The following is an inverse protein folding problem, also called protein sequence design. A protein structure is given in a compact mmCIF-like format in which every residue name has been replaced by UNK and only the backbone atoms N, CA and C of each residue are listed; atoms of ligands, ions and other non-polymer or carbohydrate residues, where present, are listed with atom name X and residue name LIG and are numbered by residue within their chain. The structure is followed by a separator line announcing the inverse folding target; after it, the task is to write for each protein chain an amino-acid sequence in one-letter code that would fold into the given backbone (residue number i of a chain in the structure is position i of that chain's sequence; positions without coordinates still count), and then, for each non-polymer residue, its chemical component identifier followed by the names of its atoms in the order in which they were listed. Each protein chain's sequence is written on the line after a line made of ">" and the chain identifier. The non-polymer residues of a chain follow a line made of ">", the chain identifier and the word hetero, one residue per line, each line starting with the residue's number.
data_IF_516936555422
#
_entry.id   IF_516936555422
#
_cell.length_a   1.000
_cell.length_b   1.000
_cell.length_c   1.000
_cell.angle_alpha   90.00
_cell.angle_beta   90.00
_cell.angle_gamma   90.00
#
_symmetry.space_group_name_H-M   'P 1'
#
loop_
_entity.id
_entity.type
_entity.pdbx_description
1 polymer ?
#
# COMPACT_ATOMS: atom_id res chain seq x y z
N UNK A 1 -11.87 24.21 -7.91
CA UNK A 1 -11.05 22.33 -8.07
C UNK A 1 -12.45 21.85 -9.26
N UNK A 2 -11.38 21.13 -10.12
CA UNK A 2 -12.52 20.44 -11.26
C UNK A 2 -13.28 19.07 -10.59
N UNK A 3 -14.35 18.85 -10.10
CA UNK A 3 -15.08 18.01 -9.55
C UNK A 3 -14.83 16.79 -10.41
N UNK A 4 -14.71 14.89 -10.28
CA UNK A 4 -14.43 14.10 -10.68
C UNK A 4 -15.18 12.99 -10.81
N UNK A 5 -15.89 12.25 -11.27
CA UNK A 5 -16.34 10.39 -11.18
C UNK A 5 -15.34 10.00 -10.79
N UNK A 6 -15.18 9.25 -9.86
CA UNK A 6 -13.72 8.85 -9.76
C UNK A 6 -14.32 6.95 -9.04
N UNK A 7 -13.91 5.92 -9.17
CA UNK A 7 -13.98 4.65 -9.19
C UNK A 7 -12.47 4.51 -7.86
N UNK A 8 -12.86 3.86 -6.82
CA UNK A 8 -11.33 3.79 -6.44
C UNK A 8 -11.64 2.21 -6.00
N UNK A 9 -11.08 1.34 -6.25
CA UNK A 9 -10.92 -0.34 -5.87
C UNK A 9 -9.81 -0.94 -5.00
N UNK A 10 -10.23 -1.61 -4.15
CA UNK A 10 -8.98 -1.60 -3.09
C UNK A 10 -8.72 -0.60 -1.78
N UNK A 11 -9.57 -1.58 -0.69
CA UNK A 11 -9.93 -0.37 0.31
C UNK A 11 -9.18 -1.04 1.43
N UNK A 12 -7.69 -1.39 0.96
CA UNK A 12 -6.69 -1.46 2.54
C UNK A 12 -6.45 -0.38 3.52
N UNK A 13 -5.59 -0.39 4.13
CA UNK A 13 -5.05 0.51 5.10
C UNK A 13 -4.85 2.40 4.17
N UNK A 14 -4.13 1.42 3.18
CA UNK A 14 -3.53 2.98 2.18
C UNK A 14 -4.54 3.76 1.42
N UNK A 15 -5.74 2.60 0.54
CA UNK A 15 -6.73 3.20 0.14
C UNK A 15 -7.78 3.76 0.39
N UNK A 16 -8.06 2.91 1.81
CA UNK A 16 -9.34 3.74 1.97
C UNK A 16 -8.86 5.32 2.80
N UNK A 17 -7.10 5.37 3.42
CA UNK A 17 -7.33 6.87 2.80
C UNK A 17 -7.39 7.81 1.86
N UNK A 18 -6.83 7.08 0.87
CA UNK A 18 -7.25 7.75 -0.45
C UNK A 18 -8.09 8.12 -0.94
N UNK A 19 -9.13 7.15 -0.75
CA UNK A 19 -10.73 7.19 -1.11
C UNK A 19 -11.45 8.33 0.01
N UNK A 20 -11.04 8.57 0.87
CA UNK A 20 -11.55 9.65 1.96
C UNK A 20 -10.73 10.58 1.53
N UNK A 21 -9.84 10.90 1.61
CA UNK A 21 -9.29 12.28 0.52
C UNK A 21 -9.90 12.88 -0.65
N UNK A 22 -9.93 11.59 -1.27
CA UNK A 22 -10.90 12.55 -2.44
C UNK A 22 -12.28 12.42 -2.35
N UNK A 23 -12.73 11.97 -1.32
CA UNK A 23 -14.24 12.26 -0.98
C UNK A 23 -14.16 13.61 -0.47
N UNK A 24 -12.94 14.16 0.53
CA UNK A 24 -13.20 15.38 1.57
C UNK A 24 -13.03 16.28 0.30
N UNK A 25 -12.41 15.77 -0.73
CA UNK A 25 -11.87 16.68 -1.83
C UNK A 25 -13.14 17.22 -2.97
N UNK A 26 -14.43 16.77 -2.31
CA UNK A 26 -15.52 16.91 -3.37
C UNK A 26 -15.81 16.05 -4.75
N UNK A 27 -14.76 14.72 -4.63
CA UNK A 27 -14.92 14.24 -5.84
C UNK A 27 -16.27 13.61 -5.61
N UNK A 28 -17.01 12.58 -6.61
CA UNK A 28 -17.85 11.91 -6.81
C UNK A 28 -17.05 10.51 -6.74
N UNK A 29 -17.24 9.99 -5.70
CA UNK A 29 -16.50 8.57 -5.42
C UNK A 29 -17.16 7.30 -5.44
N UNK A 30 -17.22 6.35 -6.48
CA UNK A 30 -17.73 4.99 -6.33
C UNK A 30 -16.54 4.01 -5.78
N UNK A 31 -16.77 3.13 -4.98
CA UNK A 31 -15.92 2.46 -4.16
C UNK A 31 -15.91 0.61 -4.03
N UNK A 32 -15.27 0.20 -4.64
CA UNK A 32 -15.44 -1.11 -4.55
C UNK A 32 -14.07 -2.00 -3.46
N UNK A 33 -14.82 -3.04 -2.88
CA UNK A 33 -13.41 -3.83 -2.37
C UNK A 33 -14.19 -5.45 -2.11
N UNK A 34 -13.15 -6.42 -2.43
CA UNK A 34 -13.27 -8.00 -2.53
C UNK A 34 -14.89 -8.46 -1.09
N UNK A 35 -14.23 -6.97 0.09
CA UNK A 35 -14.83 -7.50 0.77
C UNK A 35 -15.41 -6.73 1.21
N UNK A 36 -17.25 -6.38 1.00
CA UNK A 36 -17.66 -5.04 0.78
C UNK A 36 -17.81 -3.94 1.88
N UNK A 37 -17.96 -4.80 3.46
CA UNK A 37 -17.70 -4.34 4.70
C UNK A 37 -16.93 -3.63 4.70
N UNK A 38 -15.72 -3.40 3.98
CA UNK A 38 -14.62 -2.41 4.14
C UNK A 38 -14.92 -0.68 3.26
N UNK A 39 -16.15 -1.07 3.00
CA UNK A 39 -17.13 0.46 2.08
C UNK A 39 -17.25 1.21 2.94
N UNK A 40 -18.01 0.33 4.30
CA UNK A 40 -19.20 0.98 5.19
C UNK A 40 -18.52 2.45 5.55
N UNK A 41 -17.44 2.76 6.10
CA UNK A 41 -17.22 3.79 6.85
C UNK A 41 -16.68 4.64 5.64
N UNK A 42 -16.88 4.39 4.36
CA UNK A 42 -16.43 5.76 2.99
C UNK A 42 -17.86 5.70 2.07
N UNK A 43 -19.14 4.66 2.68
CA UNK A 43 -20.60 5.31 2.43
C UNK A 43 -21.08 6.02 3.14
N UNK A 44 -20.69 6.25 4.63
CA UNK A 44 -20.64 6.63 5.37
C UNK A 44 -20.21 8.47 5.20
N UNK A 45 -19.17 8.52 4.55
CA UNK A 45 -18.67 10.11 3.79
C UNK A 45 -19.21 10.13 2.76
N UNK A 46 -20.08 9.72 2.32
CA UNK A 46 -20.16 10.26 1.21
C UNK A 46 -20.14 9.76 -0.40
N UNK A 47 -19.18 8.33 -0.06
CA UNK A 47 -18.65 7.49 -1.75
C UNK A 47 -20.00 6.40 -1.66
N UNK A 48 -20.40 6.05 -3.21
CA UNK A 48 -21.24 5.08 -3.11
C UNK A 48 -20.69 3.99 -3.09
N UNK A 49 -21.14 2.76 -2.77
CA UNK A 49 -20.89 2.05 -3.01
C UNK A 49 -21.13 1.00 -4.60
N UNK A 50 -20.27 0.45 -5.05
CA UNK A 50 -20.37 -0.61 -6.55
C UNK A 50 -20.51 -2.05 -5.71
N UNK A 51 -21.15 -2.91 -6.72
CA UNK A 51 -21.22 -4.11 -6.08
C UNK A 51 -20.34 -4.86 -7.38
N UNK A 52 -19.47 -4.65 -8.31
CA UNK A 52 -18.59 -5.46 -9.07
C UNK A 52 -17.26 -4.09 -9.29
N UNK A 53 -16.34 -4.70 -9.52
CA UNK A 53 -15.06 -3.33 -10.34
C UNK A 53 -15.63 -2.86 -11.19
N UNK A 54 -15.95 -3.39 -12.26
CA UNK A 54 -16.44 -3.10 -13.94
C UNK A 54 -17.66 -1.65 -13.28
N UNK A 55 -18.43 -1.41 -12.02
CA UNK A 55 -19.11 -0.89 -11.60
C UNK A 55 -18.57 0.39 -11.19
N UNK A 56 -17.29 0.43 -10.47
CA UNK A 56 -16.62 1.58 -9.98
C UNK A 56 -15.83 1.97 -11.59
N UNK A 57 -15.68 1.27 -12.05
CA UNK A 57 -14.85 1.88 -13.28
C UNK A 57 -15.61 2.69 -14.66
N UNK A 58 -17.30 3.01 -14.04
CA UNK A 58 -18.08 3.97 -15.03
C UNK A 58 -17.65 5.35 -15.22
N UNK A 59 -16.53 5.74 -14.48
CA UNK A 59 -16.28 7.62 -14.16
C UNK A 59 -15.51 7.79 -15.11
N UNK A 60 -14.86 8.80 -14.81
CA UNK A 60 -13.33 9.19 -15.65
C UNK A 60 -12.27 8.58 -15.54
N UNK A 61 -12.10 8.39 -13.91
CA UNK A 61 -10.86 7.43 -13.60
C UNK A 61 -11.43 6.30 -12.44
N UNK A 62 -10.58 5.40 -12.59
CA UNK A 62 -10.60 4.56 -12.01
C UNK A 62 -9.31 3.89 -11.46
N UNK A 63 -9.12 4.35 -9.93
CA UNK A 63 -7.76 4.29 -9.27
C UNK A 63 -7.89 2.69 -8.31
N UNK A 64 -6.74 1.92 -8.71
CA UNK A 64 -6.53 0.88 -8.01
C UNK A 64 -5.34 0.78 -7.22
N UNK A 65 -5.57 0.60 -5.84
CA UNK A 65 -4.49 -0.14 -4.59
C UNK A 65 -4.77 -1.32 -3.96
N UNK A 66 -3.80 -2.31 -4.79
CA UNK A 66 -4.18 -3.62 -4.11
C UNK A 66 -2.36 -4.21 -3.78
N UNK A 67 -2.95 -4.76 -3.22
CA UNK A 67 -1.40 -5.80 -2.53
C UNK A 67 -0.61 -6.21 -3.37
N UNK A 68 -0.70 -6.94 -4.49
CA UNK A 68 0.27 -7.63 -5.87
C UNK A 68 -0.33 -7.67 -7.00
N UNK A 69 0.64 -8.35 -8.14
CA UNK A 69 0.39 -8.89 -9.23
C UNK A 69 -1.13 -9.56 -9.26
N UNK A 70 -0.99 -10.32 -8.86
CA UNK A 70 -2.43 -11.34 -8.72
C UNK A 70 -4.07 -10.75 -8.17
N UNK A 71 -3.91 -9.91 -7.22
CA UNK A 71 -4.80 -8.78 -6.41
C UNK A 71 -5.21 -7.85 -7.81
N UNK A 72 -4.45 -7.35 -8.14
CA UNK A 72 -4.48 -6.72 -9.98
C UNK A 72 -4.79 -7.38 -10.94
N UNK A 73 -4.46 -8.37 -11.56
CA UNK A 73 -5.24 -9.11 -12.34
C UNK A 73 -6.69 -9.79 -12.15
N UNK A 74 -6.98 -9.90 -11.57
CA UNK A 74 -8.23 -10.53 -10.71
C UNK A 74 -9.24 -9.41 -11.06
N UNK A 75 -9.13 -8.19 -10.71
CA UNK A 75 -9.55 -7.06 -10.56
C UNK A 75 -10.09 -6.51 -12.30
N UNK A 76 -8.68 -6.71 -12.94
CA UNK A 76 -8.48 -6.10 -14.41
C UNK A 76 -9.57 -7.23 -15.39
N UNK A 77 -8.56 -8.32 -15.24
CA UNK A 77 -9.48 -9.70 -16.02
C UNK A 77 -10.41 -10.51 -15.33
N UNK A 78 -11.22 -10.04 -14.26
CA UNK A 78 -12.14 -11.16 -14.26
C UNK A 78 -13.05 -10.96 -15.10
N UNK A 79 -14.36 -11.24 -14.87
CA UNK A 79 -15.36 -11.49 -15.65
C UNK A 79 -16.44 -10.43 -15.11
N UNK A 80 -16.55 -9.69 -14.45
CA UNK A 80 -16.57 -8.27 -13.96
C UNK A 80 -15.51 -7.01 -14.26
N UNK A 81 -14.62 -7.41 -14.09
CA UNK A 81 -13.73 -6.91 -13.99
C UNK A 81 -13.44 -5.33 -14.83
N UNK A 82 -12.33 -4.29 -15.02
CA UNK A 82 -12.31 -3.12 -15.23
C UNK A 82 -11.56 -2.89 -16.85
N UNK A 83 -11.34 -3.94 -17.48
CA UNK A 83 -10.75 -4.15 -18.63
C UNK A 83 -12.03 -4.09 -19.31
N UNK A 84 -11.65 -2.95 -20.25
CA UNK A 84 -12.30 -2.13 -21.51
C UNK A 84 -13.01 -1.59 -20.93
N UNK A 85 -13.31 -1.10 -19.68
CA UNK A 85 -13.96 0.38 -19.60
C UNK A 85 -13.44 1.40 -19.65
N UNK A 86 -14.55 2.54 -19.97
CA UNK A 86 -14.41 4.24 -20.34
C UNK A 86 -13.45 4.40 -19.49
N UNK A 87 -13.47 4.37 -18.40
CA UNK A 87 -12.04 5.22 -17.31
C UNK A 87 -10.42 4.89 -17.74
N UNK A 88 -10.19 6.30 -17.48
CA UNK A 88 -8.36 6.16 -17.13
C UNK A 88 -8.17 4.43 -15.99
N UNK A 89 -7.57 4.30 -16.26
CA UNK A 89 -7.36 3.17 -15.00
C UNK A 89 -5.96 3.63 -14.64
N UNK A 90 -6.05 4.07 -13.59
CA UNK A 90 -5.09 4.72 -12.48
C UNK A 90 -4.38 3.56 -12.06
N UNK A 91 -2.92 2.93 -11.70
CA UNK A 91 -2.35 1.77 -10.80
C UNK A 91 -1.16 2.25 -9.95
N UNK A 92 -1.74 2.46 -8.40
CA UNK A 92 -1.42 2.91 -7.20
C UNK A 92 -0.91 1.64 -6.59
N UNK A 93 -0.90 0.83 -7.52
CA UNK A 93 -0.21 -0.56 -6.60
C UNK A 93 1.01 -0.62 -6.50
N UNK A 94 1.67 -1.45 -5.84
CA UNK A 94 3.19 -1.92 -6.16
C UNK A 94 3.28 -3.20 -6.86
N UNK A 95 3.32 -3.01 -8.36
CA UNK A 95 3.42 -4.61 -9.08
C UNK A 95 4.69 -4.54 -10.24
N UNK A 96 4.49 -6.16 -10.51
CA UNK A 96 5.54 -5.92 -11.77
C UNK A 96 5.82 -4.67 -12.93
N UNK A 97 7.22 -5.06 -13.93
CA UNK A 97 7.08 -4.29 -14.88
C UNK A 97 6.53 -5.00 -15.96
N UNK A 98 6.60 -6.20 -16.02
CA UNK A 98 5.84 -6.97 -17.05
C UNK A 98 4.43 -7.28 -17.04
N UNK A 99 3.27 -7.17 -15.54
CA UNK A 99 2.10 -6.63 -15.76
C UNK A 99 1.83 -5.26 -15.92
N UNK A 100 2.63 -4.48 -15.78
CA UNK A 100 2.50 -2.77 -16.28
C UNK A 100 2.23 -2.82 -17.64
N UNK A 101 3.34 -3.68 -18.26
CA UNK A 101 3.20 -3.45 -19.95
C UNK A 101 2.27 -4.23 -20.53
N UNK A 102 2.10 -5.62 -19.89
CA UNK A 102 0.67 -6.16 -20.35
C UNK A 102 -0.36 -5.60 -19.91
N UNK A 103 -0.46 -4.84 -19.14
CA UNK A 103 -2.21 -3.87 -18.14
C UNK A 103 -1.61 -2.55 -19.74
N UNK A 104 -0.96 -2.50 -19.72
CA UNK A 104 -0.82 -0.65 -21.00
C UNK A 104 -1.26 -1.51 -22.37
N UNK A 105 -0.88 -2.89 -22.76
CA UNK A 105 -1.36 -3.54 -23.85
C UNK A 105 -2.67 -3.48 -24.36
N UNK A 106 -3.35 -4.12 -23.15
CA UNK A 106 -4.55 -5.00 -23.42
C UNK A 106 -5.64 -3.79 -23.62
N UNK A 107 -5.29 -2.71 -22.84
CA UNK A 107 -6.22 -1.55 -22.02
C UNK A 107 -6.58 -0.84 -23.92
N UNK A 108 -8.03 -0.64 -23.39
CA UNK A 108 -8.92 0.34 -24.46
C UNK A 108 -8.29 1.59 -25.37
N UNK A 109 -8.75 1.90 -26.08
CA UNK A 109 -8.24 3.57 -26.91
C UNK A 109 -8.93 4.50 -25.75
N UNK A 110 -10.09 4.17 -25.46
CA UNK A 110 -11.53 5.06 -24.27
C UNK A 110 -11.25 5.20 -23.33
N UNK A 111 -10.07 3.92 -22.27
CA UNK A 111 -9.97 4.48 -20.75
C UNK A 111 -8.10 4.65 -20.86
N UNK A 112 -7.64 3.84 -21.51
CA UNK A 112 -6.22 3.55 -21.48
C UNK A 112 -5.70 3.28 -20.04
N UNK A 113 -4.37 3.44 -19.54
CA UNK A 113 -3.54 2.91 -18.72
C UNK A 113 -2.37 4.23 -18.10
N UNK A 114 -2.55 4.39 -16.80
CA UNK A 114 -1.15 5.08 -16.35
C UNK A 114 -0.85 4.31 -15.02
N UNK A 115 0.51 4.16 -14.09
CA UNK A 115 1.12 3.53 -13.36
C UNK A 115 1.54 5.38 -12.58
N UNK A 116 0.60 4.90 -11.58
CA UNK A 116 0.97 5.93 -10.12
C UNK A 116 1.22 5.31 -9.00
N UNK A 117 2.68 4.66 -8.65
CA UNK A 117 3.05 4.07 -7.60
C UNK A 117 3.22 5.15 -6.63
N UNK A 118 3.07 4.99 -5.54
CA UNK A 118 3.51 6.28 -4.16
C UNK A 118 4.24 5.73 -3.33
N UNK A 119 5.07 6.32 -2.98
CA UNK A 119 5.80 6.71 -1.63
C UNK A 119 5.66 7.28 -0.59
N UNK A 120 5.22 6.59 0.81
CA UNK A 120 4.43 7.26 2.13
C UNK A 120 3.81 6.20 2.55
N UNK A 121 3.47 6.19 3.83
CA UNK A 121 2.48 5.08 4.62
C UNK A 121 1.39 5.47 5.08
N UNK A 122 0.96 4.80 6.00
CA UNK A 122 -0.91 5.13 5.55
C UNK A 122 -0.80 6.53 6.34
N UNK A 123 -0.08 6.96 7.38
CA UNK A 123 -0.22 8.60 7.75
C UNK A 123 -0.27 9.70 6.95
N UNK A 124 0.79 8.95 5.97
CA UNK A 124 0.99 10.45 4.89
C UNK A 124 -0.42 10.33 4.37
N UNK A 125 -0.87 9.08 3.76
CA UNK A 125 -1.75 8.65 3.03
C UNK A 125 -3.34 9.23 3.13
N UNK A 126 -3.36 9.26 4.88
CA UNK A 126 -4.20 10.04 5.52
C UNK A 126 -4.19 11.96 5.49
N UNK A 127 -3.31 12.51 5.17
CA UNK A 127 -2.74 14.21 5.17
C UNK A 127 -2.90 14.10 3.83
N UNK A 128 -2.73 13.35 2.81
CA UNK A 128 -2.46 13.68 1.35
C UNK A 128 -1.80 14.01 0.85
N UNK A 129 -0.45 13.60 1.98
CA UNK A 129 0.82 14.12 1.35
C UNK A 129 2.50 13.42 0.90
N UNK A 130 1.56 12.12 -0.05
CA UNK A 130 1.76 11.09 -1.04
C UNK A 130 2.80 11.61 -1.66
N UNK A 131 4.04 10.57 -1.82
CA UNK A 131 4.56 11.31 -3.32
C UNK A 131 4.00 10.56 -4.61
N UNK A 132 3.82 10.92 -5.51
CA UNK A 132 3.10 10.35 -6.52
C UNK A 132 3.98 9.99 -7.56
N UNK A 133 4.32 8.91 -8.42
CA UNK A 133 5.10 8.84 -9.25
C UNK A 133 4.97 7.78 -10.92
N UNK A 134 4.59 8.73 -11.36
CA UNK A 134 3.44 8.91 -12.81
C UNK A 134 3.91 8.61 -13.84
N UNK A 135 3.94 7.44 -14.99
CA UNK A 135 4.03 7.36 -16.11
C UNK A 135 2.79 6.57 -16.91
N UNK A 136 2.67 7.25 -18.30
CA UNK A 136 1.79 6.85 -19.31
C UNK A 136 1.71 8.03 -20.34
N UNK A 137 0.62 8.31 -21.05
CA UNK A 137 0.51 9.19 -22.46
C UNK A 137 0.34 10.42 -21.26
N UNK A 138 0.87 11.70 -22.13
CA UNK A 138 0.77 12.54 -21.12
C UNK A 138 -1.22 13.14 -21.44
N UNK A 139 -1.42 12.63 -22.07
CA UNK A 139 -3.14 13.38 -21.89
C UNK A 139 -4.11 12.78 -21.20
N UNK A 140 -3.52 11.39 -21.04
CA UNK A 140 -4.03 10.54 -19.73
C UNK A 140 -3.76 10.98 -18.40
N UNK A 141 -2.14 11.72 -18.21
CA UNK A 141 -1.50 11.77 -16.79
C UNK A 141 -2.67 13.56 -16.76
N UNK A 142 -2.40 14.09 -17.66
CA UNK A 142 -3.30 15.56 -17.76
C UNK A 142 -4.99 15.49 -17.28
N UNK A 143 -5.92 14.23 -17.53
CA UNK A 143 -6.81 14.37 -17.32
C UNK A 143 -6.96 13.68 -15.94
N UNK A 144 -5.99 13.00 -15.19
CA UNK A 144 -5.95 12.50 -13.99
C UNK A 144 -5.43 13.30 -12.81
N UNK A 145 -4.92 14.60 -13.41
CA UNK A 145 -4.39 14.98 -12.19
C UNK A 145 -4.95 16.05 -11.31
N UNK A 146 -6.10 16.06 -11.50
CA UNK A 146 -6.90 17.00 -10.07
C UNK A 146 -7.08 15.50 -9.09
N UNK A 147 -7.56 14.48 -9.76
CA UNK A 147 -7.53 13.21 -8.26
C UNK A 147 -6.13 12.78 -7.92
N UNK A 148 -5.14 12.85 -8.93
CA UNK A 148 -3.70 12.55 -8.13
C UNK A 148 -3.28 13.66 -7.15
N UNK A 149 -3.91 14.99 -7.71
CA UNK A 149 -3.01 16.09 -6.31
C UNK A 149 -4.32 15.94 -4.94
N UNK A 150 -5.08 15.35 -5.11
CA UNK A 150 -5.77 15.17 -4.03
C UNK A 150 -5.62 14.48 -3.05
N UNK A 151 -4.50 13.27 -3.48
CA UNK A 151 -4.26 12.66 -2.70
C UNK A 151 -2.29 12.62 -2.49
N UNK A 152 -2.31 13.78 -2.84
CA UNK A 152 -0.54 13.76 -3.07
C UNK A 152 -0.07 15.30 -2.63
N UNK A 153 1.25 15.38 -2.18
CA UNK A 153 1.69 16.69 -1.82
C UNK A 153 2.42 16.90 -2.99
N UNK A 154 2.73 16.20 -3.97
CA UNK A 154 3.71 16.18 -5.33
C UNK A 154 3.70 15.10 -6.32
N UNK A 155 3.17 15.15 -7.67
CA UNK A 155 3.43 14.50 -8.47
C UNK A 155 4.77 14.27 -9.47
N UNK A 156 5.51 13.56 -9.64
CA UNK A 156 6.75 13.35 -10.30
C UNK A 156 6.22 12.32 -11.77
N UNK A 157 6.91 13.18 -12.66
CA UNK A 157 6.30 12.15 -14.18
C UNK A 157 7.47 11.87 -14.62
N UNK A 158 7.67 10.33 -14.89
CA UNK A 158 8.89 9.70 -15.03
C UNK A 158 9.63 9.09 -16.53
N UNK A 159 7.72 9.23 -17.49
CA UNK A 159 8.16 8.63 -19.08
C UNK A 159 6.60 8.76 -19.25
N UNK A 160 6.57 7.88 -20.62
CA UNK A 160 5.18 7.96 -21.28
C UNK A 160 4.94 5.88 -21.27
N UNK A 161 6.03 5.56 -21.04
CA UNK A 161 5.62 3.93 -20.34
C UNK A 161 5.16 3.73 -18.96
N UNK A 162 4.12 3.06 -18.61
CA UNK A 162 3.61 3.35 -17.64
C UNK A 162 4.85 2.31 -16.64
N UNK A 163 5.22 1.11 -17.49
CA UNK A 163 6.18 0.60 -16.53
C UNK A 163 7.37 1.11 -16.35
N UNK A 164 7.52 2.37 -16.56
CA UNK A 164 8.79 2.94 -15.60
C UNK A 164 8.76 3.80 -14.13
N UNK A 165 7.46 4.12 -14.35
CA UNK A 165 7.24 3.97 -12.47
C UNK A 165 6.94 3.10 -11.89
N UNK A 166 6.95 1.95 -12.32
CA UNK A 166 6.88 0.56 -11.73
C UNK A 166 8.18 0.13 -11.07
N UNK A 167 9.30 0.30 -11.90
CA UNK A 167 10.94 0.42 -12.20
C UNK A 167 10.87 1.48 -11.39
N UNK A 168 10.92 2.56 -11.13
CA UNK A 168 11.31 3.91 -10.10
C UNK A 168 10.90 3.04 -8.71
N UNK A 169 9.65 2.78 -8.62
CA UNK A 169 9.17 2.19 -7.18
C UNK A 169 9.67 1.00 -6.79
N UNK A 170 9.71 0.03 -7.83
CA UNK A 170 10.89 -1.37 -7.40
C UNK A 170 11.89 -1.15 -6.94
N UNK A 171 12.98 -0.30 -7.76
CA UNK A 171 14.12 0.50 -7.26
C UNK A 171 13.95 1.29 -6.35
N UNK A 172 13.25 2.25 -6.25
CA UNK A 172 12.89 2.88 -4.61
C UNK A 172 13.37 2.10 -3.26
N UNK A 173 11.92 1.12 -3.62
CA UNK A 173 11.98 0.21 -2.31
C UNK A 173 13.06 -0.60 -1.83
N UNK A 174 13.82 -1.16 -2.94
CA UNK A 174 14.84 -2.16 -2.79
C UNK A 174 15.95 -1.03 -1.97
N UNK A 175 16.39 0.03 -2.28
CA UNK A 175 17.33 0.91 -1.93
C UNK A 175 16.71 1.45 -0.56
N UNK A 176 15.69 1.81 -0.23
CA UNK A 176 14.96 1.71 1.33
C UNK A 176 15.51 0.50 1.71
N UNK A 177 15.12 -0.43 1.54
CA UNK A 177 15.42 -2.06 1.89
C UNK A 177 16.57 -2.14 2.41
N UNK A 178 17.82 -1.86 1.11
CA UNK A 178 19.35 -1.87 1.10
C UNK A 178 20.03 -0.63 2.49
N UNK A 179 19.31 0.01 2.90
CA UNK A 179 19.55 1.28 3.86
C UNK A 179 19.35 1.32 5.10
N UNK A 180 17.94 0.24 4.86
CA UNK A 180 17.34 -0.29 6.07
C UNK A 180 18.13 -1.37 7.00
N UNK A 181 18.61 -2.27 6.12
CA UNK A 181 19.43 -3.73 6.15
C UNK A 181 21.45 -3.12 6.53
N UNK A 182 21.48 -2.22 5.92
CA UNK A 182 23.03 -1.15 6.49
C UNK A 182 22.54 -0.67 7.65
N UNK A 183 21.96 -0.07 8.05
CA UNK A 183 21.14 0.54 9.46
C UNK A 183 22.18 -0.70 10.34
N UNK A 184 22.87 0.28 10.92
CA UNK A 184 23.60 -0.62 11.53
C UNK A 184 22.58 -1.09 13.26
N UNK A 185 21.93 -2.62 12.63
CA UNK A 185 20.50 -3.04 14.38
C UNK A 185 21.68 -3.00 15.45
N UNK A 186 21.24 -2.79 16.43
CA UNK A 186 21.82 -3.22 17.71
C UNK A 186 23.41 -4.25 17.93
N UNK A 187 22.60 -5.20 16.88
CA UNK A 187 23.69 -6.47 16.51
C UNK A 187 25.07 -5.63 16.14
N UNK A 188 24.84 -4.86 14.73
CA UNK A 188 25.65 -5.07 13.97
C UNK A 188 26.47 -3.43 14.65
N UNK A 189 26.37 -2.91 15.51
CA UNK A 189 27.10 -1.84 16.12
C UNK A 189 27.97 -1.99 17.09
N UNK A 190 27.32 -3.58 17.52
CA UNK A 190 28.33 -4.09 18.41
C UNK A 190 29.71 -4.63 17.54
N UNK A 191 29.34 -5.70 16.10
CA UNK A 191 30.09 -6.23 15.57
C UNK A 191 31.41 -4.96 15.16
N UNK A 192 30.55 -3.46 14.91
CA UNK A 192 31.62 -2.43 14.11
C UNK A 192 32.61 -2.52 15.38
N UNK A 193 32.18 -2.09 16.74
CA UNK A 193 32.87 -1.68 17.58
C UNK A 193 33.55 -2.59 18.53
N UNK A 194 33.66 -4.21 18.13
CA UNK A 194 34.55 -4.94 18.42
C UNK A 194 35.39 -4.89 17.25
N UNK A 195 35.76 -4.83 15.92
CA UNK A 195 35.98 -4.46 14.72
C UNK A 195 37.33 -3.67 14.67
N UNK A 196 36.76 -2.59 15.67
CA UNK A 196 37.76 -1.16 15.88
C UNK A 196 38.48 -1.20 16.52
N UNK A 197 38.32 -2.46 17.55
CA UNK A 197 39.97 -2.30 18.55
C UNK A 197 39.78 -0.98 19.15
N UNK A 198 38.50 -0.48 19.99
CA UNK A 198 38.46 0.09 20.52
C UNK A 198 38.37 -0.62 22.31
N UNK A 199 39.79 -0.81 22.92
CA UNK A 199 40.21 -1.23 24.00
C UNK A 199 39.86 0.10 24.93
N UNK A 200 38.63 0.37 25.26
CA UNK A 200 38.71 1.45 26.27
C UNK A 200 37.28 1.21 27.21
N UNK A 201 37.20 0.08 28.38
CA UNK A 201 36.15 0.25 29.74
C UNK A 201 34.68 0.24 29.33
N UNK A 202 33.76 -0.71 28.98
CA UNK A 202 32.82 -0.80 29.49
C UNK A 202 32.47 -1.82 30.47
N UNK A 203 32.91 -2.00 31.22
CA UNK A 203 32.66 -2.87 32.50
C UNK A 203 31.08 -2.31 33.29
N UNK A 204 30.19 -3.24 33.36
CA UNK A 204 29.02 -3.28 34.29
C UNK A 204 27.68 -2.93 33.36
N UNK A 205 27.50 -3.72 32.62
CA UNK A 205 25.62 -3.88 32.80
C UNK A 205 25.76 -5.31 32.17
N UNK A 206 25.67 -6.65 32.80
CA UNK A 206 25.28 -7.81 32.31
C UNK A 206 23.64 -7.31 32.20
N UNK A 207 23.73 -8.07 31.09
CA UNK A 207 21.66 -8.74 30.81
C UNK A 207 21.64 -9.51 31.85
N UNK A 208 20.51 -9.86 32.55
CA UNK A 208 19.67 -10.32 33.20
C UNK A 208 19.71 -12.07 32.50
N UNK A 209 20.17 -13.32 32.57
CA UNK A 209 20.00 -13.84 31.95
C UNK A 209 18.31 -14.38 32.18
N UNK A 210 17.56 -14.45 30.89
CA UNK A 210 16.41 -15.37 31.12
C UNK A 210 16.69 -16.77 30.66
N UNK A 211 16.80 -17.89 31.72
CA UNK A 211 16.86 -18.87 31.51
C UNK A 211 15.54 -19.92 31.29
N UNK A 212 15.20 -20.17 29.62
CA UNK A 212 13.86 -20.93 29.84
C UNK A 212 15.29 -22.54 29.63
N UNK A 213 14.78 -23.52 30.23
CA UNK A 213 14.05 -24.86 30.69
C UNK A 213 14.35 -25.88 31.23
N UNK A 214 13.49 -26.13 32.05
CA UNK A 214 13.16 -27.85 32.09
C UNK A 214 14.19 -28.84 33.27
N UNK A 215 13.54 -29.18 34.35
CA UNK A 215 13.75 -30.31 35.32
C UNK A 215 13.14 -30.15 36.54
N UNK A 216 12.52 -31.28 36.92
CA UNK A 216 11.80 -32.43 37.10
C UNK A 216 10.74 -32.65 37.32
N UNK A 217 9.55 -33.51 36.96
CA UNK A 217 8.57 -34.06 37.25
C UNK A 217 9.07 -35.27 38.19
N UNK A 218 8.93 -35.23 39.61
CA UNK A 218 8.93 -36.30 40.42
C UNK A 218 8.40 -36.21 41.47
N UNK A 219 7.37 -36.77 42.49
CA UNK A 219 7.11 -37.33 43.77
C UNK A 219 6.54 -36.52 45.10
N UNK A 220 5.55 -36.88 45.54
CA UNK A 220 5.24 -36.02 46.46
C UNK A 220 4.05 -35.60 47.06
N UNK A 221 3.29 -36.48 46.46
CA UNK A 221 1.68 -36.31 47.44
C UNK A 221 1.26 -36.24 49.24
N UNK A 222 0.13 -35.53 49.69
CA UNK A 222 -0.56 -35.61 50.79
C UNK A 222 -0.36 -34.44 51.55
N UNK A 223 -1.41 -34.57 52.30
CA UNK A 223 -2.72 -34.12 52.16
C UNK A 223 -3.49 -33.15 53.02
N UNK A 224 -4.85 -32.91 52.33
CA UNK A 224 -5.82 -31.72 53.02
C UNK A 224 -6.13 -32.08 54.36
N UNK A 225 -5.73 -31.47 55.61
CA UNK A 225 -6.48 -31.57 57.01
C UNK A 225 -7.48 -30.48 57.28
N UNK A 226 -8.90 -30.16 57.22
CA UNK A 226 -9.85 -29.24 57.71
C UNK A 226 -10.45 -28.88 58.59
N UNK A 227 -10.84 -27.58 59.02
CA UNK A 227 -11.74 -27.78 59.69
C UNK A 227 -11.88 -26.47 61.01
N UNK A 228 -13.30 -26.09 60.91
CA UNK A 228 -13.21 -24.37 61.98
C UNK A 228 -12.87 -23.51 61.32
N UNK A 229 -13.93 -22.44 61.41
CA UNK A 229 -15.47 -22.22 61.65
C UNK A 229 -16.01 -21.22 60.85
#
# INVERSE_FOLDING_TARGET
>A
MMIMRIGFIGLGQMGHAMATNLVEAGHEVTVWNRSPDKADALVERGATRAATPAEAAQGDVVMTMLADDAALEAVVYGDDGILGAPAVHVSHSTISVALAERLTADQNEAGGYVAAPVFGRPPAAAEAMLFVVAAGRDDLIARCEPALNAISQRVFRVGEAPSAANLVKLSGNFMIMAAVGISPTRNTRWLIASSAGSHRAIRSSRPAATTNSIAAAAAGGRPKTGAAT
#
